data_IF_827379014639
#
_entry.id   IF_827379014639
#
_cell.length_a   1.000
_cell.length_b   1.000
_cell.length_c   1.000
_cell.angle_alpha   90.00
_cell.angle_beta   90.00
_cell.angle_gamma   90.00
#
_symmetry.space_group_name_H-M   'P 1'
#
loop_
_entity.id
_entity.type
_entity.pdbx_description
1 polymer ?
#
# COMPACT_ATOMS: atom_id res chain seq x y z
N UNK A 1 54.44 -16.50 5.25
CA UNK A 1 53.56 -15.99 4.56
C UNK A 1 52.66 -16.02 4.52
N UNK A 2 51.88 -15.80 5.47
CA UNK A 2 50.41 -16.21 4.95
C UNK A 2 49.25 -15.80 6.38
N UNK A 3 49.45 -14.28 7.07
CA UNK A 3 48.52 -13.42 7.81
C UNK A 3 47.60 -13.20 7.18
N UNK A 4 46.61 -14.16 6.15
CA UNK A 4 45.50 -13.73 5.50
C UNK A 4 44.40 -13.72 6.16
N UNK A 5 43.70 -14.41 6.71
CA UNK A 5 42.35 -15.05 7.56
C UNK A 5 41.64 -14.43 8.33
N UNK A 6 42.64 -14.44 9.58
CA UNK A 6 42.21 -13.34 10.89
C UNK A 6 42.20 -12.32 10.77
N UNK A 7 42.10 -11.37 9.60
CA UNK A 7 41.91 -10.32 9.43
C UNK A 7 40.70 -10.09 8.65
N UNK A 8 39.96 -11.40 8.20
CA UNK A 8 38.58 -11.05 7.00
C UNK A 8 37.60 -11.17 7.86
N UNK A 9 37.34 -11.99 9.40
CA UNK A 9 36.16 -11.92 9.59
C UNK A 9 35.94 -10.01 10.98
N UNK A 10 36.83 -9.61 10.92
CA UNK A 10 36.39 -7.87 11.12
C UNK A 10 36.44 -7.33 10.44
N UNK A 11 36.53 -7.17 8.75
CA UNK A 11 35.72 -6.37 7.62
C UNK A 11 34.63 -6.45 7.36
N UNK A 12 33.99 -7.95 7.63
CA UNK A 12 32.96 -7.88 7.30
C UNK A 12 31.69 -7.75 8.48
N UNK A 13 32.40 -7.90 9.67
CA UNK A 13 31.60 -7.63 10.43
C UNK A 13 31.55 -6.07 10.47
N UNK A 14 32.19 -5.37 10.31
CA UNK A 14 32.26 -4.20 10.24
C UNK A 14 31.29 -3.62 9.11
N UNK A 15 31.15 -4.11 7.45
CA UNK A 15 30.34 -4.10 6.82
C UNK A 15 28.43 -4.16 6.85
N UNK A 16 28.83 -5.14 7.95
CA UNK A 16 26.90 -5.91 8.24
C UNK A 16 27.01 -4.83 9.49
N UNK A 17 27.68 -3.79 10.55
CA UNK A 17 27.42 -3.37 10.95
C UNK A 17 27.10 -1.95 10.35
N UNK A 18 27.67 -1.78 9.56
CA UNK A 18 27.72 0.01 8.74
C UNK A 18 26.43 -0.36 7.83
N UNK A 19 25.93 -1.79 7.45
CA UNK A 19 24.54 -2.28 6.83
C UNK A 19 23.58 -2.07 7.83
N UNK A 20 23.58 -2.33 8.97
CA UNK A 20 22.61 -2.42 10.30
C UNK A 20 22.05 -1.02 10.49
N UNK A 21 23.26 0.03 10.51
CA UNK A 21 23.14 1.24 10.28
C UNK A 21 22.42 1.95 9.32
N UNK A 22 23.15 2.05 8.12
CA UNK A 22 22.19 2.70 7.09
C UNK A 22 20.86 1.99 6.86
N UNK A 23 20.45 0.81 7.08
CA UNK A 23 19.02 0.38 7.19
C UNK A 23 18.10 1.23 8.29
N UNK A 24 18.72 0.70 9.70
CA UNK A 24 18.25 1.52 10.50
C UNK A 24 17.93 3.20 10.49
N UNK A 25 18.58 4.02 9.78
CA UNK A 25 18.76 5.31 9.43
C UNK A 25 17.36 5.21 7.84
N UNK A 26 16.80 4.40 7.47
CA UNK A 26 15.90 4.00 6.85
C UNK A 26 14.39 4.06 7.36
N UNK A 27 14.53 3.03 8.17
CA UNK A 27 13.36 2.78 9.19
C UNK A 27 13.29 3.99 10.45
N UNK A 28 14.61 4.93 10.57
CA UNK A 28 14.08 6.02 11.65
C UNK A 28 13.34 7.03 10.49
N UNK A 29 13.51 7.50 9.39
CA UNK A 29 13.03 8.44 8.54
C UNK A 29 11.64 7.70 8.47
N UNK A 30 11.20 6.75 8.28
CA UNK A 30 9.76 6.24 8.22
C UNK A 30 8.92 6.17 9.56
N UNK A 31 9.33 5.82 10.82
CA UNK A 31 9.46 5.94 11.78
C UNK A 31 9.37 7.41 12.26
N UNK A 32 9.98 8.41 12.22
CA UNK A 32 9.70 9.78 12.38
C UNK A 32 8.70 10.54 11.62
N UNK A 33 8.57 10.15 10.37
CA UNK A 33 7.62 10.80 9.67
C UNK A 33 6.18 10.34 10.18
N UNK A 34 6.29 8.78 10.77
CA UNK A 34 4.69 8.25 10.87
C UNK A 34 4.13 9.07 12.44
N UNK A 35 5.47 8.87 12.94
CA UNK A 35 5.20 9.65 14.65
C UNK A 35 4.55 11.28 14.73
N UNK A 36 5.15 12.24 13.39
CA UNK A 36 5.34 13.77 12.91
C UNK A 36 3.75 13.87 12.68
N UNK A 37 3.39 13.00 11.93
CA UNK A 37 1.73 12.69 12.28
C UNK A 37 0.73 13.08 13.55
N UNK A 38 1.12 13.20 14.53
CA UNK A 38 0.82 12.97 15.82
C UNK A 38 1.08 13.43 16.84
N UNK A 39 2.67 13.76 16.92
CA UNK A 39 3.43 14.89 17.87
C UNK A 39 3.94 15.71 16.98
N UNK A 40 4.21 16.40 18.42
CA UNK A 40 5.18 18.07 17.50
C UNK A 40 6.05 17.35 16.80
N UNK A 41 7.08 18.27 15.73
CA UNK A 41 8.02 17.17 14.67
C UNK A 41 9.00 17.46 16.02
N UNK A 42 9.20 17.84 16.67
CA UNK A 42 10.05 17.56 17.77
C UNK A 42 10.32 16.87 18.79
N UNK A 43 9.34 16.54 19.29
CA UNK A 43 8.58 15.08 19.67
C UNK A 43 8.97 13.75 18.89
N UNK A 44 8.81 13.97 17.69
CA UNK A 44 8.66 13.09 16.91
C UNK A 44 10.00 12.21 16.92
N UNK A 45 11.10 13.33 16.53
CA UNK A 45 12.35 13.14 16.30
C UNK A 45 13.52 12.72 17.45
N UNK A 46 12.77 13.11 18.45
CA UNK A 46 13.40 12.93 19.69
C UNK A 46 13.23 11.47 20.36
N UNK A 47 11.59 11.17 19.86
CA UNK A 47 10.99 9.58 20.36
C UNK A 47 12.03 8.72 19.39
N UNK A 48 11.74 9.14 17.86
CA UNK A 48 12.03 8.09 16.71
C UNK A 48 13.36 7.66 16.86
N UNK A 49 14.32 8.62 17.53
CA UNK A 49 15.56 8.28 17.35
C UNK A 49 16.26 7.42 18.51
N UNK A 50 15.24 8.02 19.97
CA UNK A 50 15.15 6.75 20.93
C UNK A 50 14.79 5.17 20.81
N UNK A 51 13.82 5.12 20.14
CA UNK A 51 13.55 3.86 19.53
C UNK A 51 14.44 3.24 18.75
N UNK A 52 15.01 3.69 17.57
CA UNK A 52 15.86 3.51 16.80
C UNK A 52 16.86 2.79 16.95
N UNK A 53 17.63 3.83 17.89
CA UNK A 53 19.00 3.84 19.03
C UNK A 53 18.77 2.43 19.99
N UNK A 54 17.64 2.44 20.15
CA UNK A 54 17.38 1.06 21.50
C UNK A 54 17.46 -0.06 20.31
N UNK A 55 16.70 -0.01 19.20
CA UNK A 55 16.61 -1.12 18.42
C UNK A 55 17.80 -1.84 17.85
N UNK A 56 18.64 -0.91 17.21
CA UNK A 56 19.73 -1.27 17.28
C UNK A 56 20.52 -1.76 18.39
N UNK A 57 20.64 -0.82 19.43
CA UNK A 57 21.26 -1.48 20.62
C UNK A 57 21.51 -2.88 21.08
N UNK A 58 20.28 -3.27 21.25
CA UNK A 58 19.78 -4.52 21.67
C UNK A 58 19.69 -5.65 21.03
N UNK A 59 19.69 -5.33 19.47
CA UNK A 59 19.56 -5.87 18.39
C UNK A 59 20.98 -6.51 18.82
N UNK A 60 21.86 -5.69 18.27
CA UNK A 60 23.44 -6.22 18.85
C UNK A 60 23.68 -6.88 20.21
N UNK A 61 23.04 -6.36 20.89
CA UNK A 61 23.10 -6.94 22.59
C UNK A 61 22.82 -8.45 22.10
N UNK A 62 21.65 -8.56 22.28
CA UNK A 62 20.92 -9.99 21.70
C UNK A 62 22.22 -11.08 21.37
N UNK A 63 23.03 -10.68 19.98
CA UNK A 63 24.03 -11.15 19.09
C UNK A 63 25.20 -11.27 20.25
N UNK A 64 25.42 -10.56 21.06
CA UNK A 64 26.45 -10.28 22.36
C UNK A 64 26.37 -11.10 23.56
N UNK A 65 24.89 -11.14 23.78
CA UNK A 65 24.61 -12.27 24.84
C UNK A 65 23.94 -12.93 24.82
N UNK A 66 24.31 -14.71 24.54
CA UNK A 66 23.81 -15.63 25.04
C UNK A 66 22.47 -16.38 26.19
N UNK A 67 23.37 -15.69 27.39
CA UNK A 67 22.63 -16.27 28.11
C UNK A 67 21.33 -15.78 28.52
N UNK A 68 21.63 -14.16 28.06
CA UNK A 68 19.66 -13.33 28.38
C UNK A 68 19.10 -12.97 27.23
N UNK A 69 19.45 -13.86 26.12
CA UNK A 69 18.64 -13.77 24.62
C UNK A 69 17.54 -13.40 24.84
N UNK A 70 16.53 -14.38 24.97
CA UNK A 70 15.38 -14.19 25.88
C UNK A 70 14.74 -12.95 26.25
N UNK A 71 15.29 -12.46 27.05
CA UNK A 71 14.56 -11.03 28.01
C UNK A 71 15.08 -9.75 26.78
N UNK A 72 16.34 -10.02 26.25
CA UNK A 72 16.31 -8.99 25.24
C UNK A 72 15.51 -9.37 23.90
N UNK A 73 15.33 -10.10 23.30
CA UNK A 73 14.87 -10.63 22.16
C UNK A 73 13.08 -9.72 22.77
N UNK A 74 12.64 -9.89 23.84
CA UNK A 74 11.21 -9.29 24.24
C UNK A 74 10.93 -8.42 24.29
N UNK A 75 12.30 -7.55 24.35
CA UNK A 75 12.61 -5.67 24.38
C UNK A 75 12.63 -6.19 22.80
N UNK A 76 13.32 -6.38 22.71
CA UNK A 76 13.38 -5.99 20.75
C UNK A 76 12.21 -5.83 20.28
N UNK A 77 11.50 -6.79 20.17
CA UNK A 77 10.14 -7.22 19.44
C UNK A 77 9.13 -6.32 20.11
N UNK A 78 9.27 -6.06 21.57
CA UNK A 78 8.24 -4.68 21.91
C UNK A 78 8.67 -3.49 21.36
N UNK A 79 10.17 -3.05 21.25
CA UNK A 79 10.25 -1.64 20.67
C UNK A 79 9.77 -2.18 18.77
N UNK A 80 10.07 -3.10 18.52
CA UNK A 80 9.62 -3.39 17.03
C UNK A 80 8.21 -2.84 17.13
N UNK A 81 7.83 -3.69 17.37
CA UNK A 81 6.05 -2.99 17.51
C UNK A 81 5.74 -1.63 17.05
N UNK A 82 6.51 -0.98 17.99
CA UNK A 82 5.84 0.27 17.88
C UNK A 82 6.57 0.91 16.59
N UNK A 83 7.75 0.15 16.26
CA UNK A 83 8.62 1.40 14.87
C UNK A 83 7.57 0.57 13.88
N UNK A 84 7.44 -0.26 13.55
CA UNK A 84 6.40 -0.97 12.18
C UNK A 84 5.41 -0.44 12.75
N UNK A 85 4.67 -0.25 13.58
CA UNK A 85 3.25 0.90 14.05
C UNK A 85 3.55 1.96 12.90
N UNK A 86 4.48 2.74 13.16
CA UNK A 86 4.54 4.17 13.27
C UNK A 86 4.53 4.19 11.43
N UNK A 87 6.37 3.51 11.19
CA UNK A 87 6.71 3.38 10.21
C UNK A 87 5.71 2.82 8.82
N UNK A 88 4.44 1.74 9.27
CA UNK A 88 3.25 1.41 8.46
C UNK A 88 2.34 2.58 8.14
N UNK A 89 1.99 3.27 9.01
CA UNK A 89 1.33 4.08 8.54
C UNK A 89 1.81 5.45 8.16
N UNK A 90 3.35 5.85 7.99
CA UNK A 90 3.94 6.68 7.31
C UNK A 90 3.78 6.40 5.75
N UNK A 91 4.29 4.83 5.35
CA UNK A 91 4.11 4.20 4.35
C UNK A 91 2.55 4.09 3.42
N UNK A 92 1.56 3.55 4.36
CA UNK A 92 0.02 3.46 3.89
C UNK A 92 -0.12 4.81 3.75
N UNK A 93 0.27 6.04 4.29
CA UNK A 93 -0.34 7.36 4.33
C UNK A 93 0.29 8.23 2.54
N UNK A 94 1.67 7.63 2.62
CA UNK A 94 2.43 7.95 1.23
C UNK A 94 2.00 7.02 0.14
N UNK A 95 1.69 6.14 -0.08
CA UNK A 95 0.82 5.19 -1.13
C UNK A 95 -0.35 5.41 -1.04
N UNK A 96 -1.18 6.17 -0.11
CA UNK A 96 -2.66 6.66 -0.09
C UNK A 96 -2.34 8.02 -0.86
N UNK A 97 -1.68 9.19 -0.23
CA UNK A 97 -1.48 9.99 -0.78
C UNK A 97 -0.98 10.31 -2.54
N UNK A 98 -0.56 9.40 -2.86
CA UNK A 98 -0.10 9.19 -4.70
C UNK A 98 -1.12 8.63 -5.20
N UNK A 99 -1.62 8.05 -4.83
CA UNK A 99 -2.77 6.82 -5.19
C UNK A 99 -4.32 7.54 -5.66
N UNK A 100 -4.61 7.77 -4.22
CA UNK A 100 -5.66 8.35 -3.86
C UNK A 100 -6.53 9.39 -4.88
N UNK A 101 -5.49 10.24 -5.31
CA UNK A 101 -6.28 11.13 -6.66
C UNK A 101 -6.80 10.78 -7.80
N UNK A 102 -5.44 10.11 -8.10
CA UNK A 102 -6.28 8.85 -9.46
C UNK A 102 -7.69 8.24 -9.36
N UNK A 103 -7.47 7.52 -8.46
CA UNK A 103 -8.84 6.82 -7.98
C UNK A 103 -9.91 7.30 -8.16
N UNK A 104 -9.84 8.44 -7.11
CA UNK A 104 -10.75 9.37 -6.91
C UNK A 104 -11.38 10.53 -8.72
N UNK A 105 -10.54 10.80 -8.88
CA UNK A 105 -10.70 11.06 -10.43
C UNK A 105 -11.23 9.98 -11.23
N UNK A 106 -10.99 8.76 -11.30
CA UNK A 106 -11.48 8.07 -11.82
C UNK A 106 -13.17 8.17 -11.49
N UNK A 107 -13.14 7.84 -10.68
CA UNK A 107 -15.07 7.86 -10.07
C UNK A 107 -15.39 8.78 -10.47
N UNK A 108 -14.59 9.91 -10.05
CA UNK A 108 -15.55 11.13 -10.54
C UNK A 108 -15.80 10.75 -12.57
N UNK A 109 -14.49 10.77 -13.46
CA UNK A 109 -14.85 10.71 -14.25
C UNK A 109 -15.81 9.56 -14.99
N UNK A 110 -15.65 8.45 -14.29
CA UNK A 110 -17.19 7.36 -14.57
C UNK A 110 -18.52 7.87 -13.85
N UNK A 111 -18.36 8.86 -13.29
CA UNK A 111 -19.88 9.27 -12.58
C UNK A 111 -20.48 10.74 -13.93
N UNK A 112 -19.61 11.27 -13.72
CA UNK A 112 -19.03 12.47 -15.16
C UNK A 112 -20.21 11.74 -16.70
N UNK A 113 -19.22 10.56 -16.74
CA UNK A 113 -19.60 9.96 -17.85
C UNK A 113 -21.33 9.80 -18.01
N UNK A 114 -21.60 8.74 -16.79
CA UNK A 114 -22.90 8.36 -16.69
C UNK A 114 -24.08 9.57 -16.69
N UNK A 115 -23.41 10.36 -15.96
CA UNK A 115 -24.15 11.65 -15.62
C UNK A 115 -25.10 12.27 -17.82
N UNK A 116 -23.76 12.76 -18.00
CA UNK A 116 -23.80 12.56 -19.40
C UNK A 116 -24.64 11.68 -20.61
N UNK A 117 -24.22 10.72 -20.23
CA UNK A 117 -24.74 9.44 -20.81
C UNK A 117 -26.43 9.45 -20.70
N UNK A 118 -26.99 9.41 -19.40
CA UNK A 118 -28.45 9.90 -19.22
C UNK A 118 -28.92 11.13 -19.74
N UNK A 119 -28.26 12.17 -19.47
CA UNK A 119 -28.49 13.83 -20.40
C UNK A 119 -28.89 13.40 -21.85
N UNK A 120 -27.76 12.68 -22.34
CA UNK A 120 -27.95 12.42 -24.28
C UNK A 120 -29.20 12.04 -23.88
N UNK A 121 -29.52 10.15 -23.43
CA UNK A 121 -30.60 9.86 -23.93
C UNK A 121 -31.89 10.59 -23.91
N UNK A 122 -32.33 11.47 -22.99
CA UNK A 122 -33.49 12.19 -22.69
C UNK A 122 -33.21 13.43 -23.43
N UNK A 123 -32.50 13.59 -23.76
CA UNK A 123 -32.26 14.81 -24.84
C UNK A 123 -32.55 14.47 -26.46
N UNK A 124 -32.10 13.06 -26.58
CA UNK A 124 -32.71 12.53 -28.02
C UNK A 124 -33.63 12.13 -27.64
N UNK A 125 -34.51 11.43 -27.07
CA UNK A 125 -35.74 11.54 -26.71
C UNK A 125 -36.81 12.80 -26.97
N UNK A 126 -36.58 13.24 -26.35
CA UNK A 126 -37.30 14.66 -26.02
C UNK A 126 -36.71 15.44 -27.50
N UNK A 127 -35.94 15.28 -28.26
CA UNK A 127 -35.83 15.97 -30.05
C UNK A 127 -36.57 15.12 -30.66
N UNK A 128 -36.47 13.42 -30.28
CA UNK A 128 -37.58 12.86 -31.18
C UNK A 128 -38.64 13.62 -31.36
N UNK A 129 -39.05 13.67 -30.01
CA UNK A 129 -41.27 13.92 -29.68
C UNK A 129 -40.93 14.93 -30.18
N UNK A 130 -40.08 15.93 -29.97
CA UNK A 130 -40.63 17.28 -30.55
C UNK A 130 -40.25 17.81 -31.92
N UNK A 131 -39.61 17.09 -32.76
CA UNK A 131 -39.64 16.80 -34.08
C UNK A 131 -40.85 16.01 -34.46
N UNK A 132 -41.76 15.31 -33.66
CA UNK A 132 -43.05 14.95 -34.22
C UNK A 132 -44.18 15.89 -34.51
N UNK A 133 -43.96 16.86 -32.76
CA UNK A 133 -44.82 18.02 -32.60
C UNK A 133 -44.04 18.89 -33.64
N UNK A 134 -43.48 19.67 -34.35
CA UNK A 134 -43.21 20.15 -35.18
C UNK A 134 -43.89 19.92 -36.34
N UNK A 135 -43.72 18.70 -36.83
CA UNK A 135 -44.27 18.24 -37.83
C UNK A 135 -46.19 18.05 -37.94
N UNK A 136 -46.60 17.97 -36.31
CA UNK A 136 -47.97 17.79 -36.52
C UNK A 136 -48.88 19.31 -36.46
N UNK A 137 -47.58 20.21 -36.10
CA UNK A 137 -48.18 21.67 -35.87
C UNK A 137 -48.24 22.19 -37.39
N UNK A 138 -46.94 21.76 -38.01
CA UNK A 138 -47.30 22.20 -39.37
C UNK A 138 -48.36 22.10 -40.08
N UNK A 139 -48.97 20.35 -40.06
CA UNK A 139 -49.93 19.82 -40.63
C UNK A 139 -50.93 20.68 -39.84
N UNK A 140 -51.91 20.38 -39.20
CA UNK A 140 -52.75 21.50 -38.10
C UNK A 140 -52.60 22.95 -38.90
N UNK A 141 -51.98 24.12 -39.08
CA UNK A 141 -51.11 25.29 -39.88
C UNK A 141 -52.23 24.50 -40.80
N UNK A 142 -51.72 23.94 -41.83
CA UNK A 142 -51.70 23.90 -43.06
C UNK A 142 -53.62 23.39 -43.05
N UNK A 143 -54.03 22.47 -42.06
CA UNK A 143 -55.28 22.02 -42.79
C UNK A 143 -56.23 23.17 -41.84
N UNK A 144 -55.60 24.18 -40.95
CA UNK A 144 -56.37 24.98 -40.58
C UNK A 144 -57.03 26.02 -41.58
N UNK A 145 -55.76 25.96 -42.40
CA UNK A 145 -55.82 27.08 -43.92
C UNK A 145 -56.58 26.46 -44.83
N UNK A 146 -56.58 25.46 -44.75
CA UNK A 146 -57.74 24.46 -45.89
C UNK A 146 -59.49 24.07 -45.13
N UNK A 147 -59.45 23.72 -44.35
CA UNK A 147 -60.66 23.22 -43.74
C UNK A 147 -61.38 23.66 -42.54
N UNK A 148 -60.64 24.71 -42.21
CA UNK A 148 -60.88 25.20 -40.80
C UNK A 148 -61.12 25.11 -39.39
N UNK A 149 -61.50 25.56 -38.13
CA UNK A 149 -61.77 24.97 -37.12
C UNK A 149 -61.34 23.54 -36.53
N UNK A 150 -59.50 23.34 -37.02
CA UNK A 150 -59.31 22.24 -36.59
C UNK A 150 -58.59 22.61 -35.16
N UNK A 151 -58.84 23.62 -34.26
CA UNK A 151 -58.63 24.03 -32.91
C UNK A 151 -59.89 23.53 -32.02
N UNK A 152 -60.67 23.24 -32.73
CA UNK A 152 -61.71 22.76 -31.84
C UNK A 152 -61.59 20.70 -31.91
N UNK A 153 -61.15 19.93 -32.37
CA UNK A 153 -60.80 19.09 -32.43
C UNK A 153 -60.09 19.08 -31.09
N UNK A 154 -59.99 17.40 -30.95
CA UNK A 154 -59.44 16.24 -29.27
C UNK A 154 -58.05 16.59 -30.70
N UNK A 155 -57.05 16.24 -29.13
CA UNK A 155 -55.66 15.19 -29.10
C UNK A 155 -55.74 14.65 -28.50
N UNK A 156 -54.78 13.26 -28.73
CA UNK A 156 -54.15 12.32 -27.49
C UNK A 156 -53.31 12.64 -27.13
N UNK A 157 -52.60 13.62 -28.10
CA UNK A 157 -51.04 14.23 -27.20
C UNK A 157 -51.47 15.36 -26.37
N UNK A 158 -50.73 15.44 -24.86
CA UNK A 158 -51.34 16.11 -23.75
C UNK A 158 -50.47 17.43 -24.78
N UNK A 159 -49.29 17.83 -25.31
CA UNK A 159 -48.55 19.28 -25.67
C UNK A 159 -49.64 19.78 -26.65
N UNK A 160 -49.94 19.14 -27.74
CA UNK A 160 -50.68 19.33 -28.75
C UNK A 160 -52.09 19.59 -28.83
N UNK A 161 -52.92 18.94 -27.40
CA UNK A 161 -53.72 19.33 -27.15
C UNK A 161 -53.96 20.83 -26.27
N UNK A 162 -53.15 21.05 -25.60
CA UNK A 162 -52.72 22.19 -24.85
C UNK A 162 -52.73 23.50 -25.91
N UNK A 163 -51.59 23.16 -27.04
CA UNK A 163 -51.83 23.98 -27.93
C UNK A 163 -53.08 24.67 -28.49
N UNK A 164 -53.79 23.71 -28.87
CA UNK A 164 -55.40 23.60 -29.89
C UNK A 164 -56.28 24.05 -28.52
N UNK A 165 -56.00 24.02 -27.19
CA UNK A 165 -56.73 24.66 -26.39
C UNK A 165 -56.57 26.36 -26.31
N UNK A 166 -55.63 26.71 -26.18
CA UNK A 166 -54.48 28.02 -26.68
C UNK A 166 -54.98 29.11 -27.42
N UNK A 167 -55.69 28.42 -28.80
CA UNK A 167 -55.61 28.66 -30.07
C UNK A 167 -56.70 28.62 -30.13
N UNK A 168 -57.88 28.10 -29.63
CA UNK A 168 -59.37 27.84 -29.11
C UNK A 168 -59.76 29.15 -28.90
N UNK A 169 -58.69 29.35 -27.45
CA UNK A 169 -59.49 31.11 -26.48
C UNK A 169 -58.98 32.19 -27.45
N UNK A 170 -57.93 32.04 -28.06
CA UNK A 170 -57.40 33.10 -28.63
C UNK A 170 -58.29 33.95 -29.88
N UNK A 171 -59.20 32.38 -30.61
CA UNK A 171 -60.05 32.80 -31.56
C UNK A 171 -61.19 33.14 -30.67
N UNK A 172 -61.92 32.76 -29.81
CA UNK A 172 -63.23 33.30 -28.85
C UNK A 172 -62.54 34.74 -28.45
N UNK A 173 -61.43 35.30 -28.04
CA UNK A 173 -61.24 36.63 -27.48
C UNK A 173 -61.13 37.66 -28.48
N UNK A 174 -60.37 37.28 -29.59
CA UNK A 174 -60.48 37.80 -30.41
C UNK A 174 -61.05 38.22 -32.04
N UNK A 175 -61.44 37.46 -32.05
CA UNK A 175 -62.81 36.84 -33.53
C UNK A 175 -63.74 38.05 -33.66
N UNK A 176 -63.98 39.14 -32.71
CA UNK A 176 -64.85 40.26 -33.40
C UNK A 176 -63.75 41.50 -33.86
N UNK A 177 -62.60 41.33 -33.20
CA UNK A 177 -61.68 42.50 -33.97
C UNK A 177 -60.34 42.73 -34.66
N UNK A 178 -60.13 41.10 -35.07
CA UNK A 178 -59.22 40.89 -35.97
C UNK A 178 -59.62 39.49 -36.71
N UNK A 179 -60.52 39.63 -37.80
CA UNK A 179 -60.78 38.40 -39.00
C UNK A 179 -59.42 37.99 -39.37
N UNK A 180 -59.45 36.62 -39.03
CA UNK A 180 -58.38 35.94 -40.44
C UNK A 180 -59.11 34.88 -41.40
N UNK A 181 -59.03 35.33 -42.20
CA UNK A 181 -59.87 33.81 -43.72
C UNK A 181 -61.86 34.40 -43.29
N UNK A 182 -61.93 33.26 -44.11
CA UNK A 182 -63.74 33.58 -44.05
C UNK A 182 -64.09 32.43 -42.81
N UNK A 183 -64.58 33.29 -41.77
CA UNK A 183 -65.35 32.95 -41.01
C UNK A 183 -65.07 33.21 -39.00
N UNK A 184 -65.91 32.54 -37.87
CA UNK A 184 -65.68 33.58 -37.01
C UNK A 184 -64.71 32.12 -36.13
N UNK A 185 -63.57 32.63 -36.14
CA UNK A 185 -62.86 31.44 -34.81
C UNK A 185 -61.60 31.07 -36.18
N UNK A 186 -61.03 31.44 -37.46
CA UNK A 186 -60.03 30.45 -37.81
C UNK A 186 -58.94 31.39 -37.62
N UNK A 187 -58.01 30.81 -37.07
CA UNK A 187 -56.54 31.16 -37.03
C UNK A 187 -55.08 30.42 -37.52
N UNK A 188 -54.87 30.52 -38.13
CA UNK A 188 -53.91 29.22 -38.70
C UNK A 188 -52.67 29.99 -38.26
N UNK A 189 -52.31 31.30 -38.39
CA UNK A 189 -51.24 32.27 -37.71
C UNK A 189 -50.98 31.92 -36.47
N UNK A 190 -51.96 31.49 -35.58
CA UNK A 190 -51.79 31.07 -34.19
C UNK A 190 -50.79 29.43 -34.39
N UNK A 191 -51.25 28.88 -35.07
CA UNK A 191 -50.35 27.58 -35.03
C UNK A 191 -49.14 27.73 -35.58
N UNK A 192 -48.97 28.55 -36.76
CA UNK A 192 -47.87 29.06 -37.54
C UNK A 192 -46.94 29.89 -36.10
N UNK A 193 -47.13 30.20 -35.45
CA UNK A 193 -46.54 30.85 -34.40
C UNK A 193 -46.11 29.98 -33.41
N UNK A 194 -46.91 28.99 -32.60
CA UNK A 194 -46.61 27.94 -32.26
C UNK A 194 -45.54 26.77 -32.87
N UNK A 195 -45.83 26.58 -34.14
CA UNK A 195 -44.48 25.77 -34.74
C UNK A 195 -43.72 26.58 -34.92
N UNK A 196 -43.24 27.40 -35.02
CA UNK A 196 -42.67 28.42 -34.80
C UNK A 196 -41.19 27.93 -33.41
N UNK A 197 -42.16 28.42 -32.71
CA UNK A 197 -41.56 28.32 -31.07
C UNK A 197 -41.18 26.57 -30.97
N UNK A 198 -41.65 25.53 -31.24
CA UNK A 198 -41.32 24.25 -31.71
C UNK A 198 -40.07 24.12 -32.20
N UNK A 199 -39.92 24.89 -33.11
CA UNK A 199 -38.63 24.87 -34.20
C UNK A 199 -37.63 25.20 -33.15
N UNK A 200 -38.28 26.93 -32.19
CA UNK A 200 -36.82 26.80 -31.50
C UNK A 200 -36.35 26.14 -30.45
N UNK A 201 -37.74 25.14 -29.75
CA UNK A 201 -36.99 24.28 -28.44
C UNK A 201 -36.46 23.12 -29.44
N UNK A 202 -36.56 22.24 -30.18
CA UNK A 202 -35.73 21.62 -30.53
C UNK A 202 -34.63 21.87 -31.18
N UNK A 203 -34.63 23.09 -31.37
CA UNK A 203 -32.96 23.77 -32.24
C UNK A 203 -32.13 24.01 -30.95
N UNK A 204 -32.68 24.50 -29.74
CA UNK A 204 -32.16 24.68 -28.50
C UNK A 204 -31.69 23.12 -27.67
N UNK A 205 -32.49 21.97 -27.57
CA UNK A 205 -32.84 20.74 -27.48
C UNK A 205 -31.20 20.27 -28.06
N UNK A 206 -31.47 20.39 -29.69
CA UNK A 206 -29.76 20.26 -30.42
C UNK A 206 -28.50 20.26 -30.05
N UNK A 207 -29.03 22.08 -29.84
CA UNK A 207 -27.64 22.58 -29.06
C UNK A 207 -27.02 21.98 -27.92
N UNK A 208 -27.94 22.08 -27.24
CA UNK A 208 -27.61 21.05 -25.93
C UNK A 208 -27.15 19.81 -25.58
N UNK A 209 -27.52 18.67 -26.67
CA UNK A 209 -26.95 17.30 -27.17
C UNK A 209 -25.45 17.50 -27.65
N UNK A 210 -25.25 18.33 -28.43
CA UNK A 210 -23.73 18.56 -29.20
C UNK A 210 -22.88 18.91 -27.79
N UNK A 211 -23.67 20.20 -27.23
CA UNK A 211 -22.66 20.94 -26.25
C UNK A 211 -21.93 19.65 -25.03
N UNK A 212 -22.92 18.99 -24.83
CA UNK A 212 -22.62 17.66 -24.16
C UNK A 212 -22.28 16.56 -24.55
N UNK A 213 -22.05 16.21 -26.28
CA UNK A 213 -20.65 15.45 -26.86
C UNK A 213 -19.81 15.84 -27.23
N UNK A 214 -19.58 17.43 -27.02
CA UNK A 214 -18.24 17.76 -26.98
C UNK A 214 -17.39 17.86 -25.58
N UNK A 215 -17.99 18.04 -24.66
CA UNK A 215 -17.37 17.60 -22.81
C UNK A 215 -17.55 16.05 -23.05
N UNK A 216 -18.13 15.29 -23.72
CA UNK A 216 -18.13 14.06 -23.14
C UNK A 216 -16.25 13.55 -23.60
N UNK A 217 -16.66 13.93 -25.40
CA UNK A 217 -15.22 14.03 -26.18
C UNK A 217 -13.84 14.50 -25.08
N UNK A 218 -14.02 15.91 -24.55
CA UNK A 218 -12.86 16.67 -24.14
C UNK A 218 -12.40 15.57 -22.50
N UNK A 219 -13.52 14.72 -22.24
CA UNK A 219 -13.54 14.47 -20.51
C UNK A 219 -12.39 13.62 -20.64
N UNK A 220 -11.48 13.86 -19.80
CA UNK A 220 -10.02 13.06 -19.90
C UNK A 220 -10.24 12.56 -18.01
N UNK A 221 -9.39 11.04 -18.04
CA UNK A 221 -9.60 10.37 -16.65
C UNK A 221 -8.64 11.03 -15.56
N UNK A 222 -7.62 11.79 -15.69
CA UNK A 222 -6.69 12.88 -14.84
C UNK A 222 -6.48 14.09 -14.91
N UNK A 223 -8.02 14.78 -15.52
CA UNK A 223 -7.87 15.82 -15.28
C UNK A 223 -8.90 16.16 -13.56
N UNK A 224 -8.29 17.58 -13.09
CA UNK A 224 -8.35 17.86 -11.83
C UNK A 224 -10.14 17.76 -11.80
N UNK A 225 -10.13 17.02 -10.25
CA UNK A 225 -11.87 17.21 -9.93
C UNK A 225 -12.22 18.55 -9.71
N UNK A 226 -11.66 20.17 -9.60
CA UNK A 226 -12.09 20.78 -10.08
C UNK A 226 -12.43 21.26 -11.08
N UNK A 227 -11.70 20.98 -12.03
CA UNK A 227 -11.59 21.64 -13.56
C UNK A 227 -12.72 21.06 -14.39
N UNK A 228 -13.05 19.41 -14.22
CA UNK A 228 -14.26 18.73 -14.42
C UNK A 228 -15.63 18.40 -14.30
N UNK A 229 -15.54 19.30 -12.99
CA UNK A 229 -16.90 19.78 -12.41
C UNK A 229 -17.40 20.86 -12.92
N UNK A 230 -16.68 21.77 -12.88
CA UNK A 230 -16.96 23.20 -13.26
C UNK A 230 -17.42 23.11 -14.92
N UNK A 231 -16.27 22.41 -15.61
CA UNK A 231 -16.43 22.20 -16.88
C UNK A 231 -17.85 21.65 -17.35
N UNK A 232 -18.09 20.26 -16.29
CA UNK A 232 -19.46 19.66 -16.30
C UNK A 232 -21.02 20.77 -16.42
N UNK A 233 -20.71 21.32 -14.83
CA UNK A 233 -21.84 22.07 -14.75
C UNK A 233 -22.22 23.53 -15.86
N UNK A 234 -20.76 24.12 -16.52
CA UNK A 234 -20.80 24.96 -17.26
C UNK A 234 -22.08 23.97 -18.35
N UNK A 235 -21.96 22.62 -19.01
CA UNK A 235 -22.41 22.43 -19.89
C UNK A 235 -23.91 21.91 -19.43
N UNK A 236 -23.94 20.97 -18.19
CA UNK A 236 -25.04 20.60 -17.61
C UNK A 236 -26.01 21.31 -17.33
N UNK A 237 -25.97 22.81 -16.58
CA UNK A 237 -26.44 24.01 -16.32
C UNK A 237 -27.60 24.78 -17.27
N UNK A 238 -26.79 24.47 -18.38
CA UNK A 238 -27.14 25.46 -20.03
C UNK A 238 -28.27 23.97 -20.08
N UNK A 239 -28.56 22.96 -20.28
CA UNK A 239 -29.38 21.90 -20.91
C UNK A 239 -31.47 22.73 -20.36
N UNK A 240 -32.00 22.96 -21.29
CA UNK A 240 -33.27 23.42 -21.33
C UNK A 240 -33.88 22.80 -20.30
N UNK A 241 -33.69 22.15 -19.17
CA UNK A 241 -34.49 20.61 -18.25
C UNK A 241 -36.21 20.98 -18.63
N UNK A 242 -37.02 22.37 -18.41
CA UNK A 242 -38.05 22.64 -18.51
C UNK A 242 -38.52 22.05 -19.83
N UNK A 243 -37.75 22.41 -21.35
CA UNK A 243 -38.49 21.87 -22.41
C UNK A 243 -38.24 20.78 -22.21
N UNK A 244 -37.02 20.04 -21.69
CA UNK A 244 -37.19 18.42 -22.37
C UNK A 244 -37.88 17.70 -21.08
N UNK A 245 -38.89 18.28 -19.90
CA UNK A 245 -40.03 18.29 -19.14
C UNK A 245 -41.29 18.19 -20.18
N UNK A 246 -41.40 19.42 -20.89
CA UNK A 246 -42.36 19.51 -21.21
C UNK A 246 -43.12 18.94 -22.69
N UNK A 247 -41.40 18.41 -23.15
CA UNK A 247 -41.86 18.02 -24.73
C UNK A 247 -42.34 16.18 -24.27
N UNK A 248 -41.58 15.22 -23.38
CA UNK A 248 -41.42 14.26 -23.32
C UNK A 248 -42.45 13.62 -22.59
N UNK A 249 -43.49 14.27 -22.21
CA UNK A 249 -44.74 14.01 -21.25
C UNK A 249 -45.49 13.11 -20.43
N UNK A 250 -43.82 12.45 -19.68
CA UNK A 250 -43.70 11.15 -18.78
C UNK A 250 -44.02 11.53 -17.64
N UNK A 251 -44.67 10.97 -16.88
CA UNK A 251 -44.70 10.72 -15.64
C UNK A 251 -43.99 10.09 -14.24
N UNK A 252 -42.76 10.13 -15.35
CA UNK A 252 -41.48 9.70 -14.61
C UNK A 252 -40.09 10.34 -15.36
N UNK A 253 -40.45 11.45 -15.41
CA UNK A 253 -39.18 12.63 -15.25
C UNK A 253 -38.18 12.34 -14.41
N UNK A 254 -36.86 12.26 -14.10
CA UNK A 254 -35.82 12.97 -13.36
C UNK A 254 -35.34 13.36 -13.56
N UNK A 255 -34.95 14.59 -13.17
CA UNK A 255 -33.33 14.99 -14.41
C UNK A 255 -31.74 14.53 -13.51
N UNK A 256 -31.33 14.30 -14.39
CA UNK A 256 -29.84 13.46 -13.43
C UNK A 256 -29.22 14.39 -12.61
N UNK A 257 -28.83 13.56 -11.15
CA UNK A 257 -28.03 13.68 -10.46
C UNK A 257 -26.59 14.73 -10.96
N UNK A 258 -26.43 16.03 -10.56
CA UNK A 258 -25.37 16.30 -10.83
C UNK A 258 -24.48 15.71 -9.70
N UNK A 259 -22.79 15.19 -9.97
CA UNK A 259 -21.97 15.11 -9.11
C UNK A 259 -21.51 16.05 -8.04
N UNK A 260 -21.46 15.81 -6.40
CA UNK A 260 -21.56 16.84 -5.36
C UNK A 260 -20.01 16.79 -5.38
N UNK A 261 -19.32 18.09 -5.31
CA UNK A 261 -18.05 18.42 -5.46
C UNK A 261 -17.46 17.51 -3.65
N UNK A 262 -18.07 17.44 -2.26
CA UNK A 262 -17.77 17.16 -1.63
C UNK A 262 -17.89 15.60 -1.20
N UNK A 263 -18.45 14.73 -2.50
CA UNK A 263 -18.04 13.43 -2.60
C UNK A 263 -16.62 13.11 -3.26
N UNK A 264 -16.31 14.27 -3.63
CA UNK A 264 -15.16 13.56 -4.32
C UNK A 264 -13.90 14.07 -4.16
N UNK A 265 -13.92 14.66 -3.16
CA UNK A 265 -12.84 15.77 -2.03
C UNK A 265 -12.90 14.74 -0.45
N UNK A 266 -11.51 14.28 -0.80
CA UNK A 266 -11.24 13.73 0.61
C UNK A 266 -11.50 14.57 2.04
N UNK A 267 -12.42 13.97 2.59
CA UNK A 267 -12.26 14.37 4.53
C UNK A 267 -11.02 13.89 4.80
N UNK A 268 -10.19 13.34 4.51
CA UNK A 268 -9.13 13.39 5.51
C UNK A 268 -8.12 14.57 6.31
N UNK A 269 -8.85 15.28 6.58
CA UNK A 269 -8.17 16.42 6.94
C UNK A 269 -7.81 16.48 8.87
N UNK A 270 -7.64 15.32 9.27
CA UNK A 270 -7.11 15.33 10.47
C UNK A 270 -6.40 13.71 10.71
N UNK A 271 -5.33 13.79 11.01
CA UNK A 271 -4.15 12.73 10.88
C UNK A 271 -4.46 11.80 11.81
N UNK A 272 -4.93 11.80 13.12
CA UNK A 272 -5.22 11.43 14.17
C UNK A 272 -6.75 10.65 14.10
N UNK A 273 -7.67 10.09 13.11
CA UNK A 273 -8.43 9.35 13.08
C UNK A 273 -8.04 8.42 12.66
N UNK A 274 -6.85 8.75 11.02
CA UNK A 274 -6.65 7.91 10.13
C UNK A 274 -5.58 6.75 10.76
N UNK A 275 -5.17 7.01 11.86
CA UNK A 275 -4.27 5.32 12.45
C UNK A 275 -5.28 4.79 13.39
N UNK A 276 -6.31 4.90 13.89
CA UNK A 276 -7.32 3.91 14.28
C UNK A 276 -7.96 3.19 12.96
N UNK A 277 -8.51 4.16 11.84
CA UNK A 277 -9.16 3.77 10.88
C UNK A 277 -7.86 2.71 10.35
N UNK A 278 -7.21 3.17 9.54
CA UNK A 278 -5.79 2.35 9.09
C UNK A 278 -5.70 1.05 10.02
N UNK A 279 -5.59 0.77 11.24
CA UNK A 279 -5.58 -0.25 12.02
C UNK A 279 -6.68 -0.88 12.28
N UNK A 280 -7.67 -0.43 12.13
CA UNK A 280 -9.05 -0.93 12.28
C UNK A 280 -9.14 -2.33 10.46
N UNK A 281 -8.92 -0.91 9.54
CA UNK A 281 -9.30 -1.69 8.12
C UNK A 281 -7.85 -2.91 8.02
N UNK A 282 -6.68 -2.70 8.43
CA UNK A 282 -5.79 -3.58 8.62
C UNK A 282 -6.41 -4.92 8.97
N UNK A 283 -7.13 -5.05 10.18
CA UNK A 283 -7.85 -6.03 10.77
C UNK A 283 -9.12 -6.92 10.14
N UNK A 284 -9.47 -5.24 9.56
CA UNK A 284 -11.42 -5.78 9.28
C UNK A 284 -11.27 -6.12 7.52
N UNK A 285 -10.45 -5.34 6.90
CA UNK A 285 -10.63 -5.28 5.31
C UNK A 285 -9.08 -4.87 4.57
N UNK A 286 -8.20 -6.26 4.93
CA UNK A 286 -6.98 -5.61 4.20
C UNK A 286 -6.87 -5.87 3.19
N UNK A 287 -6.77 -4.76 2.54
CA UNK A 287 -6.22 -4.53 0.89
C UNK A 287 -4.58 -4.73 0.84
N UNK A 288 -4.66 -5.36 -0.67
CA UNK A 288 -3.21 -5.29 -0.76
C UNK A 288 -1.74 -4.12 -0.58
N UNK A 289 -2.26 -2.97 -0.40
CA UNK A 289 -1.85 -1.98 0.24
C UNK A 289 -1.46 -1.90 1.53
N UNK A 290 -2.41 -2.25 2.68
CA UNK A 290 -2.48 -2.59 4.06
C UNK A 290 -1.09 -3.55 4.38
N UNK A 291 -1.03 -4.91 3.31
CA UNK A 291 -0.55 -5.77 3.39
C UNK A 291 0.95 -5.67 2.87
N UNK A 292 1.00 -4.80 2.09
CA UNK A 292 2.55 -4.16 1.36
C UNK A 292 3.31 -3.45 1.87
N UNK A 293 2.28 -2.36 2.71
CA UNK A 293 2.92 -1.50 3.89
C UNK A 293 3.38 -1.80 5.24
N UNK A 294 2.60 -2.63 5.78
CA UNK A 294 3.12 -3.64 6.98
C UNK A 294 4.38 -4.54 6.63
N UNK A 295 3.78 -5.56 5.51
CA UNK A 295 5.15 -6.18 5.18
C UNK A 295 6.73 -5.38 4.73
N UNK A 296 6.62 -4.36 4.45
CA UNK A 296 7.83 -3.37 4.13
C UNK A 296 8.18 -2.84 5.81
N UNK A 297 6.95 -2.20 6.38
CA UNK A 297 7.78 -1.94 7.65
C UNK A 297 8.19 -2.63 8.67
N UNK A 298 7.80 -4.14 8.49
CA UNK A 298 8.22 -5.26 9.34
C UNK A 298 9.83 -5.88 8.80
N UNK A 299 9.87 -5.59 7.58
CA UNK A 299 11.16 -6.31 6.73
C UNK A 299 12.32 -5.44 7.44
N UNK A 300 12.56 -4.46 6.96
CA UNK A 300 13.44 -3.40 7.69
C UNK A 300 13.86 -3.99 9.09
N UNK A 301 13.03 -3.93 10.15
CA UNK A 301 13.45 -3.99 11.84
C UNK A 301 13.88 -5.81 11.67
N UNK A 302 12.91 -6.56 11.05
CA UNK A 302 13.24 -8.01 11.12
C UNK A 302 14.71 -8.02 10.58
N UNK A 303 14.98 -7.72 9.03
CA UNK A 303 16.51 -8.07 8.82
C UNK A 303 17.37 -7.34 9.39
N UNK A 304 17.63 -5.89 10.47
CA UNK A 304 18.40 -5.15 11.34
C UNK A 304 18.79 -6.38 12.58
N UNK A 305 17.75 -7.03 13.16
CA UNK A 305 17.49 -8.07 13.69
C UNK A 305 18.20 -9.37 13.27
N UNK A 306 18.31 -9.71 12.04
CA UNK A 306 18.70 -10.48 11.59
C UNK A 306 20.48 -10.61 11.07
N UNK A 307 20.59 -9.71 11.17
CA UNK A 307 22.13 -9.13 10.98
C UNK A 307 23.18 -9.10 12.30
N UNK A 308 21.97 -8.40 12.79
CA UNK A 308 23.04 -8.44 13.97
C UNK A 308 22.85 -9.63 14.90
N UNK A 309 22.30 -10.82 14.78
CA UNK A 309 22.16 -12.20 15.03
C UNK A 309 23.57 -12.69 14.71
N UNK A 310 23.38 -12.75 13.33
CA UNK A 310 24.07 -13.41 12.64
C UNK A 310 25.25 -13.29 12.66
N UNK A 311 25.79 -11.70 12.97
CA UNK A 311 26.94 -11.52 13.46
C UNK A 311 28.12 -11.64 15.02
N UNK A 312 26.94 -11.97 15.72
CA UNK A 312 27.42 -12.31 17.34
C UNK A 312 28.39 -13.48 17.24
N UNK A 313 27.98 -14.43 16.31
CA UNK A 313 29.19 -15.62 16.52
C UNK A 313 30.29 -15.30 15.77
N UNK A 314 30.44 -13.96 14.80
CA UNK A 314 31.64 -13.52 14.39
C UNK A 314 32.30 -12.90 15.40
N UNK A 315 32.46 -12.41 16.37
CA UNK A 315 32.52 -11.81 17.36
C UNK A 315 33.08 -12.73 18.97
N UNK A 316 32.38 -13.09 19.14
CA UNK A 316 32.75 -14.06 20.22
C UNK A 316 33.51 -15.38 19.62
N UNK A 317 34.96 -15.48 19.71
CA UNK A 317 35.37 -16.79 19.63
C UNK A 317 36.95 -16.14 18.61
N UNK A 318 37.75 -16.03 18.96
CA UNK A 318 38.91 -16.74 18.64
C UNK A 318 38.85 -17.89 17.21
N UNK A 319 39.22 -17.34 16.08
CA UNK A 319 38.54 -18.80 15.23
C UNK A 319 38.98 -19.57 15.68
N UNK A 320 39.98 -20.50 16.84
CA UNK A 320 39.89 -21.51 17.72
C UNK A 320 39.04 -22.20 18.42
N UNK A 321 37.91 -21.39 19.03
CA UNK A 321 36.39 -21.56 19.38
C UNK A 321 35.74 -22.18 18.56
N UNK A 322 35.78 -22.00 17.41
CA UNK A 322 34.42 -22.17 16.13
C UNK A 322 35.34 -23.83 16.13
N UNK A 323 36.68 -23.72 16.17
CA UNK A 323 37.47 -25.34 15.70
C UNK A 323 36.84 -26.28 17.03
N UNK A 324 37.27 -25.93 18.21
CA UNK A 324 36.97 -26.49 18.78
C UNK A 324 35.49 -27.12 19.26
N UNK A 325 34.50 -25.96 18.69
CA UNK A 325 32.79 -26.75 18.48
C UNK A 325 32.57 -27.50 17.48
N UNK A 326 33.65 -27.28 16.42
CA UNK A 326 33.18 -28.22 14.79
C UNK A 326 33.55 -29.33 14.97
N UNK A 327 35.03 -29.78 15.73
CA UNK A 327 35.21 -31.04 16.01
C UNK A 327 34.11 -31.72 17.70
N UNK A 328 34.20 -31.06 18.22
CA UNK A 328 33.55 -31.02 19.23
C UNK A 328 31.64 -32.11 18.44
N UNK A 329 31.30 -31.24 17.28
CA UNK A 329 30.09 -31.69 16.59
C UNK A 329 30.68 -33.16 15.87
N UNK A 330 31.50 -33.34 15.46
CA UNK A 330 31.95 -34.32 14.66
C UNK A 330 31.81 -35.89 15.77
N UNK A 331 32.25 -35.56 16.85
CA UNK A 331 32.39 -36.62 17.88
C UNK A 331 31.08 -36.34 18.75
N UNK A 332 30.11 -35.96 18.20
CA UNK A 332 28.62 -35.86 18.99
C UNK A 332 28.61 -35.09 20.37
N UNK A 333 29.77 -34.81 20.77
CA UNK A 333 29.91 -34.45 21.90
C UNK A 333 29.46 -33.07 22.80
N UNK A 334 29.41 -32.69 23.95
CA UNK A 334 29.30 -30.97 24.19
C UNK A 334 31.18 -30.84 24.24
N UNK A 335 30.94 -29.59 23.79
CA UNK A 335 32.40 -28.72 23.71
C UNK A 335 33.37 -28.88 24.84
N UNK A 336 32.75 -28.82 26.20
CA UNK A 336 33.43 -28.60 27.04
C UNK A 336 34.04 -30.06 28.01
N UNK A 337 33.15 -30.71 26.94
CA UNK A 337 34.01 -32.67 27.27
C UNK A 337 34.59 -32.81 26.02
N UNK A 338 34.14 -32.13 24.98
CA UNK A 338 35.78 -32.31 24.02
C UNK A 338 37.26 -32.36 24.00
N UNK A 339 36.81 -30.67 25.21
CA UNK A 339 37.88 -30.14 25.08
C UNK A 339 38.97 -30.70 26.47
N UNK A 340 38.31 -31.14 27.33
CA UNK A 340 38.76 -31.84 28.59
C UNK A 340 39.63 -33.04 28.07
N UNK A 341 39.03 -33.78 27.04
CA UNK A 341 39.58 -35.15 26.90
C UNK A 341 40.43 -35.18 25.89
N UNK A 342 40.55 -34.16 25.29
CA UNK A 342 41.75 -34.02 24.61
C UNK A 342 42.87 -33.53 25.54
N UNK A 343 42.32 -32.33 26.22
CA UNK A 343 43.14 -32.15 27.19
C UNK A 343 44.50 -32.91 28.16
N UNK A 344 43.44 -34.15 28.53
CA UNK A 344 43.68 -34.75 29.27
C UNK A 344 44.56 -36.03 28.54
N UNK A 345 44.58 -36.11 27.45
CA UNK A 345 45.43 -36.77 26.27
C UNK A 345 46.57 -36.21 25.91
N UNK A 346 47.24 -35.31 26.29
CA UNK A 346 48.08 -34.10 26.24
C UNK A 346 49.18 -34.65 27.44
N UNK A 347 50.36 -35.15 26.42
CA UNK A 347 51.79 -35.79 27.41
C UNK A 347 52.79 -34.31 27.48
N UNK A 348 53.53 -34.30 27.96
CA UNK A 348 54.70 -33.76 27.68
C UNK A 348 55.80 -33.91 26.76
N UNK A 349 56.12 -33.32 25.49
CA UNK A 349 56.87 -33.83 24.74
C UNK A 349 58.34 -33.16 24.91
N UNK A 350 59.06 -33.33 23.92
CA UNK A 350 60.93 -32.71 24.01
C UNK A 350 60.75 -31.28 23.87
N UNK A 351 61.80 -31.11 25.11
CA UNK A 351 61.43 -29.28 24.88
C UNK A 351 60.13 -28.56 25.60
N UNK A 352 59.34 -29.42 26.50
CA UNK A 352 58.31 -29.27 27.08
C UNK A 352 57.06 -28.80 26.52
N UNK A 353 57.12 -28.88 25.02
CA UNK A 353 55.71 -28.73 24.57
C UNK A 353 54.49 -29.64 24.74
N UNK A 354 53.40 -29.54 24.49
CA UNK A 354 52.25 -30.28 24.84
C UNK A 354 52.02 -31.29 23.60
N UNK A 355 52.02 -32.74 23.94
CA UNK A 355 52.17 -34.06 22.50
C UNK A 355 51.08 -34.72 23.14
N UNK A 356 50.32 -35.27 22.03
CA UNK A 356 49.72 -36.05 21.71
C UNK A 356 49.62 -37.16 20.48
N UNK A 357 50.00 -38.43 20.82
CA UNK A 357 49.53 -39.89 19.86
C UNK A 357 48.50 -39.68 19.22
N UNK A 358 49.04 -39.84 17.74
CA UNK A 358 47.67 -40.35 16.72
C UNK A 358 46.82 -40.71 16.59
N UNK A 359 47.33 -42.46 17.04
CA UNK A 359 46.40 -43.20 18.04
C UNK A 359 45.46 -43.48 18.78
N UNK A 360 45.61 -41.75 20.03
CA UNK A 360 44.78 -41.74 20.80
C UNK A 360 43.82 -41.09 20.51
N UNK A 361 43.51 -40.39 19.73
CA UNK A 361 42.74 -39.02 19.28
C UNK A 361 41.43 -39.77 18.36
N UNK A 362 40.06 -39.37 19.35
CA UNK A 362 38.88 -39.53 18.71
C UNK A 362 39.00 -38.94 17.27
N UNK A 363 38.12 -38.95 15.90
CA UNK A 363 37.95 -38.48 14.69
C UNK A 363 37.81 -37.10 14.67
N UNK A 364 37.24 -36.28 15.86
CA UNK A 364 37.14 -35.32 15.94
C UNK A 364 38.26 -34.00 16.34
N UNK A 365 38.68 -34.73 16.98
CA UNK A 365 40.27 -34.32 17.51
C UNK A 365 41.16 -34.16 16.68
N UNK A 366 41.44 -35.39 15.60
CA UNK A 366 42.02 -35.55 14.78
C UNK A 366 41.96 -34.34 14.04
N UNK A 367 40.80 -34.25 13.38
CA UNK A 367 40.49 -33.20 12.38
C UNK A 367 40.26 -31.70 12.56
N UNK A 368 40.27 -31.90 13.92
CA UNK A 368 40.81 -30.49 14.60
C UNK A 368 42.27 -29.89 14.36
N UNK A 369 43.31 -31.42 14.82
CA UNK A 369 44.45 -31.35 14.88
C UNK A 369 45.48 -31.00 13.99
N UNK A 370 45.09 -31.43 12.66
CA UNK A 370 45.08 -31.66 11.11
C UNK A 370 45.13 -30.29 10.99
N UNK A 371 43.82 -29.65 10.79
CA UNK A 371 42.96 -28.19 10.85
C UNK A 371 44.26 -27.54 11.58
N UNK A 372 44.19 -27.86 12.65
CA UNK A 372 45.53 -26.72 13.47
C UNK A 372 46.87 -26.77 13.12
N UNK A 373 47.66 -27.58 12.33
CA UNK A 373 48.57 -28.06 11.50
C UNK A 373 48.77 -26.85 10.24
N UNK A 374 47.59 -27.19 9.36
CA UNK A 374 46.94 -26.71 8.32
C UNK A 374 47.48 -24.96 8.72
N UNK A 375 47.17 -24.87 9.80
CA UNK A 375 47.12 -23.09 10.21
C UNK A 375 49.10 -22.69 11.30
N UNK A 376 49.43 -23.89 11.32
CA UNK A 376 50.65 -23.92 11.68
C UNK A 376 51.01 -23.61 13.12
N UNK A 377 49.50 -24.21 13.87
CA UNK A 377 49.34 -23.85 15.28
C UNK A 377 50.10 -25.40 16.02
N UNK A 378 50.07 -26.42 14.97
CA UNK A 378 50.66 -27.83 15.90
C UNK A 378 51.62 -28.45 14.60
N UNK A 379 52.86 -28.62 15.28
CA UNK A 379 53.55 -29.70 14.18
C UNK A 379 53.59 -30.89 14.43
N UNK A 380 53.59 -32.04 13.46
CA UNK A 380 53.78 -33.53 13.42
C UNK A 380 55.29 -33.87 13.88
N UNK A 381 55.40 -34.99 14.33
CA UNK A 381 56.39 -35.36 14.92
C UNK A 381 56.81 -37.03 14.67
N UNK A 382 57.33 -37.73 13.91
CA UNK A 382 57.55 -39.44 14.48
C UNK A 382 58.82 -39.47 15.40
N UNK A 383 58.15 -40.03 16.07
CA UNK A 383 59.19 -40.81 17.16
C UNK A 383 58.62 -42.35 17.16
N UNK A 384 59.49 -43.34 17.46
CA UNK A 384 60.17 -44.58 17.56
C UNK A 384 58.88 -45.48 16.45
N UNK A 385 58.47 -44.88 15.58
CA UNK A 385 57.52 -45.38 14.54
C UNK A 385 56.21 -44.94 14.79
N UNK A 386 55.52 -44.04 15.79
CA UNK A 386 54.36 -43.38 16.07
C UNK A 386 54.57 -41.91 15.91
N UNK A 387 53.27 -41.64 15.24
CA UNK A 387 52.98 -39.86 14.80
C UNK A 387 52.63 -39.22 16.31
N UNK A 388 52.92 -38.22 16.77
CA UNK A 388 52.69 -37.09 17.74
C UNK A 388 52.73 -36.14 16.68
N UNK A 389 51.39 -35.06 17.44
CA UNK A 389 51.11 -34.31 17.28
C UNK A 389 51.18 -33.09 18.36
N UNK A 390 52.76 -31.90 18.22
CA UNK A 390 52.85 -31.01 19.28
C UNK A 390 52.47 -30.05 18.87
N UNK A 391 51.55 -29.49 19.93
CA UNK A 391 50.83 -28.12 20.08
C UNK A 391 51.64 -27.06 20.51
N UNK A 392 51.20 -26.16 20.00
CA UNK A 392 52.55 -24.45 20.24
C UNK A 392 51.48 -24.20 21.77
N UNK A 393 52.55 -23.93 22.64
CA UNK A 393 52.74 -23.60 24.17
C UNK A 393 51.55 -22.47 24.39
N UNK A 394 51.21 -21.88 23.46
CA UNK A 394 49.91 -20.62 23.54
C UNK A 394 48.75 -21.42 23.37
N UNK A 395 48.59 -22.30 22.39
CA UNK A 395 47.06 -22.76 22.30
C UNK A 395 46.93 -23.92 23.68
N UNK A 396 47.69 -24.45 24.24
CA UNK A 396 47.49 -25.37 25.00
C UNK A 396 47.23 -24.43 26.33
N UNK A 397 48.33 -23.60 26.77
CA UNK A 397 47.64 -22.39 28.02
C UNK A 397 46.19 -22.41 27.67
N UNK A 398 45.17 -21.69 26.11
CA UNK A 398 44.08 -20.86 25.92
C UNK A 398 43.22 -22.42 25.97
N UNK A 399 43.49 -23.35 25.81
CA UNK A 399 42.35 -24.91 25.94
C UNK A 399 42.22 -24.83 27.24
N UNK A 400 43.55 -24.77 28.15
CA UNK A 400 43.37 -24.91 29.78
C UNK A 400 42.04 -24.05 30.54
N UNK A 401 42.86 -22.47 29.68
CA UNK A 401 41.85 -21.41 30.60
C UNK A 401 40.30 -21.57 30.28
N UNK A 402 40.00 -21.84 28.46
CA UNK A 402 38.53 -22.40 28.23
C UNK A 402 37.83 -23.24 29.30
N UNK A 403 38.44 -23.99 29.48
CA UNK A 403 38.02 -25.43 30.59
C UNK A 403 38.09 -24.68 32.28
N UNK A 404 38.37 -23.14 32.50
CA UNK A 404 38.25 -23.01 33.61
C UNK A 404 36.97 -21.79 33.71
N UNK A 405 36.74 -21.79 32.62
CA UNK A 405 34.85 -20.51 32.48
C UNK A 405 34.34 -21.48 32.66
N UNK A 406 33.38 -21.77 33.43
CA UNK A 406 32.35 -23.04 33.75
C UNK A 406 30.99 -22.56 32.61
N UNK A 407 30.84 -22.98 31.78
CA UNK A 407 29.53 -22.96 31.21
C UNK A 407 28.35 -23.89 31.61
N UNK A 408 28.66 -24.86 32.59
CA UNK A 408 27.92 -25.90 32.74
C UNK A 408 27.73 -26.10 34.39
N UNK A 409 26.70 -25.59 34.60
CA UNK A 409 25.83 -25.86 35.87
C UNK A 409 25.01 -27.22 35.71
N UNK A 410 25.75 -28.41 36.61
CA UNK A 410 26.03 -29.37 36.88
C UNK A 410 24.90 -29.93 37.62
N UNK A 411 23.52 -29.31 37.29
CA UNK A 411 22.12 -29.94 37.83
C UNK A 411 21.48 -30.54 36.88
N UNK A 412 21.17 -31.61 36.81
CA UNK A 412 19.64 -32.58 36.59
C UNK A 412 20.29 -33.68 36.36
N UNK A 413 19.90 -34.35 37.58
CA UNK A 413 18.51 -35.65 37.63
C UNK A 413 19.16 -36.97 36.94
N UNK A 414 19.84 -37.97 37.86
CA UNK A 414 19.45 -39.32 37.64
C UNK A 414 18.55 -39.42 38.59
N UNK A 415 17.00 -39.83 38.04
CA UNK A 415 16.05 -40.33 39.01
C UNK A 415 16.09 -42.00 38.13
N UNK A 416 16.18 -42.99 39.22
CA UNK A 416 16.35 -44.30 38.97
C UNK A 416 14.73 -44.71 38.89
N UNK A 417 14.40 -45.18 37.96
CA UNK A 417 13.22 -45.45 37.61
C UNK A 417 13.67 -47.56 38.70
N UNK A 418 12.69 -47.56 39.68
CA UNK A 418 12.44 -48.88 40.12
C UNK A 418 10.94 -49.18 39.34
N UNK A 419 10.49 -50.21 39.38
CA UNK A 419 9.14 -50.62 39.22
C UNK A 419 8.38 -51.13 40.53
#
# INVERSE_FOLDING_TARGET
MAAGNATASRPLVASLFVASCLLSIVSWYTTEQGMALYLSPWFALLASLGVQSSLVVVAWLVGFNRSRSALLIAVYVLTAVVSIAFSYVSLYTWFSARERPATVERRLYDALNAATGKSQELLSAAIGEGQKHVLALDEMTAAEKAHGYISRAQDSDPYLAGIRQSVAREAETYAASYPEGTGPGLRYTAFDRYSKMAVQSVTRLQQSQQALSEFRSSLKPLDSTESQLRAFRQVYDAVPWSDVRDTLHSQKFEVPAAPAYSDYVDRSSAGQEDLLLAFSELFTAPTGRHVFAFTLAAFIDIIVFLLAYAAGPFFYGAPEDRWFAAGAALDSADEQVFLRDLVRKLVPGPQGLAQVEESALSPGELQLLLLLMAKGLAARSEEKGKVYYLLDQSLHQRMVESLAVRALSLHTTAQPARG
#
